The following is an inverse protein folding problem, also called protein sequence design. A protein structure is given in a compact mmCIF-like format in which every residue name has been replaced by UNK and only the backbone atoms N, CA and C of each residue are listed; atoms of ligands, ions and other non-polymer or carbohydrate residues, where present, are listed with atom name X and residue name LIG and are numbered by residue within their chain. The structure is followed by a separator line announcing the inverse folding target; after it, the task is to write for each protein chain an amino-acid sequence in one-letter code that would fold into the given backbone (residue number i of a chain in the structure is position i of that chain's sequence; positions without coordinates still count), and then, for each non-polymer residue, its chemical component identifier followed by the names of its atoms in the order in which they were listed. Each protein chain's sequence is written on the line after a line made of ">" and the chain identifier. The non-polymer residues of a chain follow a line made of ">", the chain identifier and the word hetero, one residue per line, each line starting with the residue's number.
data_IF_782059759899
#
_entry.id   IF_782059759899
#
_cell.length_a   1.000
_cell.length_b   1.000
_cell.length_c   1.000
_cell.angle_alpha   90.00
_cell.angle_beta   90.00
_cell.angle_gamma   90.00
#
_symmetry.space_group_name_H-M   'P 1'
#
loop_
_entity.id
_entity.type
_entity.pdbx_description
1 polymer ?
#
# COMPACT_ATOMS: atom_id res chain seq x y z
N UNK A 1 -8.41 -30.33 9.07
CA UNK A 1 -7.30 -30.17 7.91
C UNK A 1 -7.36 -28.57 8.11
N UNK A 2 -6.29 -27.92 7.57
CA UNK A 2 -5.79 -26.75 6.97
C UNK A 2 -5.79 -26.98 5.47
N UNK A 3 -6.70 -26.61 4.94
CA UNK A 3 -6.68 -26.10 3.42
C UNK A 3 -5.49 -25.30 2.55
N UNK A 4 -5.45 -25.50 1.12
CA UNK A 4 -4.63 -24.83 0.23
C UNK A 4 -4.42 -23.01 0.99
N UNK A 5 -5.31 -22.68 1.62
CA UNK A 5 -5.53 -21.59 1.36
C UNK A 5 -5.98 -20.69 2.86
N UNK A 6 -5.50 -21.91 3.99
CA UNK A 6 -5.61 -21.42 5.40
C UNK A 6 -4.08 -22.28 5.81
N UNK A 7 -2.77 -21.17 6.72
CA UNK A 7 -2.14 -21.69 7.71
C UNK A 7 -2.11 -22.82 8.12
N UNK A 8 -1.53 -23.20 9.40
CA UNK A 8 -1.66 -23.97 10.67
C UNK A 8 -2.27 -23.15 12.06
N UNK A 9 -2.18 -21.64 11.87
CA UNK A 9 -2.55 -20.85 12.53
C UNK A 9 -3.89 -19.78 12.37
N UNK A 10 -4.43 -20.79 11.20
CA UNK A 10 -5.72 -20.16 10.46
C UNK A 10 -5.80 -18.91 9.98
N UNK A 11 -4.11 -18.24 9.61
CA UNK A 11 -4.53 -17.31 8.81
C UNK A 11 -4.38 -17.42 7.24
N UNK A 12 -5.68 -16.56 6.67
CA UNK A 12 -6.03 -16.63 5.04
C UNK A 12 -4.49 -16.54 4.24
N UNK A 13 -4.34 -17.36 3.41
CA UNK A 13 -2.82 -17.23 2.67
C UNK A 13 -3.38 -15.60 1.73
N UNK A 14 -4.51 -16.05 1.58
CA UNK A 14 -5.09 -15.15 -0.06
C UNK A 14 -6.48 -14.64 0.96
N UNK A 15 -7.07 -13.57 0.27
CA UNK A 15 -8.14 -12.80 0.71
C UNK A 15 -9.12 -12.34 -0.73
N UNK A 16 -9.62 -13.51 -1.18
CA UNK A 16 -10.26 -13.50 -2.57
C UNK A 16 -11.36 -12.38 -2.13
N UNK A 17 -11.44 -11.13 -2.92
CA UNK A 17 -12.44 -10.64 -2.78
C UNK A 17 -13.32 -11.11 -4.31
N UNK A 18 -14.14 -12.05 -4.33
CA UNK A 18 -14.67 -12.71 -5.68
C UNK A 18 -14.70 -11.61 -6.84
N UNK A 19 -15.23 -10.75 -7.03
CA UNK A 19 -16.10 -9.73 -7.43
C UNK A 19 -16.29 -7.94 -6.99
N UNK A 20 -15.41 -7.19 -7.64
CA UNK A 20 -15.94 -5.93 -7.47
C UNK A 20 -17.15 -5.54 -8.57
N UNK A 21 -18.44 -5.30 -7.99
CA UNK A 21 -19.65 -5.52 -8.46
C UNK A 21 -20.12 -4.07 -8.29
N UNK A 22 -20.92 -3.01 -10.21
CA UNK A 22 -21.16 -1.82 -9.84
C UNK A 22 -22.77 -1.52 -9.82
N UNK A 23 -23.60 -1.17 -8.83
CA UNK A 23 -24.74 -0.96 -8.64
C UNK A 23 -25.35 0.34 -9.15
N UNK A 24 -26.39 0.43 -9.30
CA UNK A 24 -26.84 2.28 -9.47
C UNK A 24 -27.21 2.64 -7.94
N UNK A 25 -26.66 3.71 -7.58
CA UNK A 25 -26.98 4.00 -6.09
C UNK A 25 -28.35 3.91 -5.35
N UNK A 26 -29.43 4.00 -6.13
CA UNK A 26 -30.77 3.77 -5.97
C UNK A 26 -30.98 2.49 -5.63
N UNK A 27 -30.08 1.41 -6.03
CA UNK A 27 -30.46 0.22 -6.14
C UNK A 27 -30.45 -0.46 -4.79
N UNK A 28 -31.67 -1.34 -4.66
CA UNK A 28 -32.39 -2.25 -3.43
C UNK A 28 -30.44 -3.11 -3.04
N UNK A 29 -30.54 -3.31 -1.76
CA UNK A 29 -29.14 -3.65 -1.16
C UNK A 29 -29.07 -5.30 -1.46
N UNK A 30 -28.16 -5.93 -1.97
CA UNK A 30 -28.20 -7.59 -2.14
C UNK A 30 -27.68 -8.09 -0.93
N UNK A 31 -27.64 -8.97 -0.08
CA UNK A 31 -27.26 -9.97 0.91
C UNK A 31 -26.90 -11.03 0.15
N UNK A 32 -25.89 -11.77 0.97
CA UNK A 32 -25.16 -13.00 0.40
C UNK A 32 -24.59 -13.53 1.64
N UNK A 33 -24.56 -14.55 1.78
CA UNK A 33 -24.24 -15.75 3.13
C UNK A 33 -22.50 -16.06 3.06
N UNK A 34 -21.89 -15.38 3.81
CA UNK A 34 -20.55 -15.81 3.84
C UNK A 34 -19.76 -16.88 3.42
N UNK A 35 -20.69 -18.36 3.91
CA UNK A 35 -20.35 -19.17 3.25
C UNK A 35 -21.27 -19.86 2.30
N UNK A 36 -20.95 -18.93 0.91
CA UNK A 36 -21.65 -19.11 -0.45
C UNK A 36 -23.15 -19.36 -0.53
N UNK A 37 -23.86 -19.62 -1.77
CA UNK A 37 -24.95 -19.81 -1.56
C UNK A 37 -25.81 -18.60 -2.64
N UNK A 38 -24.61 -17.69 -3.08
CA UNK A 38 -25.25 -16.87 -4.19
C UNK A 38 -25.67 -15.32 -3.21
N UNK A 39 -26.07 -14.37 -4.03
CA UNK A 39 -27.30 -13.15 -3.55
C UNK A 39 -28.71 -13.00 -3.67
N UNK A 40 -29.22 -12.89 -2.61
CA UNK A 40 -30.79 -12.20 -2.41
C UNK A 40 -30.94 -10.88 -1.68
N UNK A 41 -31.97 -10.53 -2.48
CA UNK A 41 -32.67 -9.23 -2.44
C UNK A 41 -33.04 -8.52 -0.85
N UNK A 42 -33.31 -9.96 0.33
CA UNK A 42 -33.51 -9.68 1.67
C UNK A 42 -32.98 -11.09 2.26
N UNK A 43 -32.68 -10.99 3.66
CA UNK A 43 -32.28 -12.39 4.28
C UNK A 43 -32.96 -13.58 4.67
N UNK A 44 -34.56 -12.91 4.06
CA UNK A 44 -35.68 -13.94 4.31
C UNK A 44 -37.04 -13.96 3.39
N UNK A 45 -36.74 -14.45 2.34
CA UNK A 45 -37.32 -14.36 1.44
C UNK A 45 -38.32 -13.43 0.63
N UNK A 46 -38.23 -12.76 -0.30
CA UNK A 46 -39.31 -12.41 -0.81
C UNK A 46 -39.14 -11.92 -2.70
N UNK A 47 -39.86 -12.50 -3.44
CA UNK A 47 -39.90 -12.71 -4.66
C UNK A 47 -39.41 -11.33 -5.93
N UNK A 48 -38.51 -10.73 -4.76
CA UNK A 48 -37.98 -9.36 -5.84
C UNK A 48 -36.46 -10.18 -6.60
N UNK A 49 -36.32 -9.69 -8.01
CA UNK A 49 -35.02 -10.24 -8.56
C UNK A 49 -34.23 -9.44 -7.75
N UNK A 50 -33.29 -10.48 -7.80
CA UNK A 50 -31.79 -10.15 -7.54
C UNK A 50 -31.41 -9.02 -8.50
N UNK A 51 -30.68 -7.87 -8.07
CA UNK A 51 -30.20 -6.51 -8.98
C UNK A 51 -28.96 -7.49 -9.63
N UNK A 52 -28.72 -7.47 -10.57
CA UNK A 52 -27.69 -7.94 -11.36
C UNK A 52 -26.60 -6.68 -11.43
N UNK A 53 -25.27 -6.71 -11.48
CA UNK A 53 -24.74 -5.65 -11.46
C UNK A 53 -24.77 -4.86 -12.73
N UNK A 54 -24.68 -3.85 -13.54
CA UNK A 54 -23.85 -3.15 -13.77
C UNK A 54 -23.13 -3.57 -15.04
N UNK A 55 -22.92 -3.64 -16.67
CA UNK A 55 -21.77 -4.02 -17.55
C UNK A 55 -21.23 -2.75 -17.23
N UNK A 56 -19.56 -3.14 -17.27
CA UNK A 56 -18.54 -1.83 -17.49
C UNK A 56 -18.65 -1.21 -18.46
N UNK A 57 -19.31 -1.28 -19.24
CA UNK A 57 -19.28 -0.65 -20.67
C UNK A 57 -20.50 0.31 -20.29
N UNK A 58 -21.41 0.25 -19.43
CA UNK A 58 -21.98 1.22 -18.67
C UNK A 58 -21.66 2.44 -17.71
N UNK A 59 -20.90 1.98 -17.00
CA UNK A 59 -19.75 2.24 -15.78
C UNK A 59 -19.06 4.15 -16.71
N UNK A 60 -19.25 5.17 -16.34
CA UNK A 60 -18.77 5.94 -16.79
C UNK A 60 -16.99 5.86 -16.25
N UNK A 61 -15.94 6.27 -16.95
CA UNK A 61 -14.96 5.96 -16.89
C UNK A 61 -14.17 6.64 -15.76
N UNK A 62 -14.38 7.94 -15.10
CA UNK A 62 -14.33 8.75 -14.00
C UNK A 62 -14.81 8.10 -13.12
N UNK A 63 -15.69 7.07 -13.01
CA UNK A 63 -16.04 6.82 -11.67
C UNK A 63 -15.41 5.46 -11.30
N UNK A 64 -15.33 4.86 -12.68
CA UNK A 64 -14.56 3.33 -12.94
C UNK A 64 -13.36 3.76 -12.09
N UNK A 65 -12.48 4.67 -12.55
CA UNK A 65 -11.25 4.84 -12.18
C UNK A 65 -10.79 5.46 -10.79
N UNK A 66 -11.82 6.01 -10.12
CA UNK A 66 -11.99 6.39 -9.45
C UNK A 66 -12.07 5.39 -8.01
N UNK A 67 -13.19 4.51 -8.23
CA UNK A 67 -13.38 3.32 -7.62
C UNK A 67 -12.35 2.08 -7.97
N UNK A 68 -11.23 1.78 -8.80
CA UNK A 68 -10.39 1.52 -8.86
C UNK A 68 -9.06 1.83 -8.36
N UNK A 69 -8.66 2.98 -8.13
CA UNK A 69 -7.94 3.90 -6.98
C UNK A 69 -8.20 3.29 -5.56
N UNK A 70 -9.63 3.26 -5.46
CA UNK A 70 -10.04 3.06 -3.99
C UNK A 70 -9.97 1.09 -3.47
N UNK A 71 -10.02 0.24 -4.63
CA UNK A 71 -9.37 -1.07 -4.61
C UNK A 71 -8.21 -1.15 -4.74
N UNK A 72 -7.31 -0.41 -5.47
CA UNK A 72 -5.60 -0.07 -5.35
C UNK A 72 -5.33 -0.07 -4.29
N UNK A 73 -5.53 1.23 -3.70
CA UNK A 73 -5.53 1.78 -2.15
C UNK A 73 -5.63 0.65 -0.86
N UNK A 74 -7.25 -0.04 -0.94
CA UNK A 74 -7.04 -1.03 0.17
C UNK A 74 -6.63 -2.51 -0.20
N UNK A 75 -6.08 -2.85 -1.53
CA UNK A 75 -5.50 -4.16 -1.57
C UNK A 75 -3.60 -3.73 -1.10
N UNK A 76 -3.44 -2.34 -1.47
CA UNK A 76 -2.40 -2.23 -0.79
C UNK A 76 -1.67 -1.20 0.33
N UNK A 77 -2.72 -1.55 1.25
CA UNK A 77 -2.84 -1.06 2.68
C UNK A 77 -3.15 -2.43 3.40
N UNK A 78 -3.56 -3.32 3.04
CA UNK A 78 -4.03 -4.23 3.55
C UNK A 78 -2.93 -5.37 3.24
N UNK A 79 -2.10 -5.30 2.26
CA UNK A 79 -1.32 -6.36 1.90
C UNK A 79 -0.75 -6.87 3.04
N UNK A 80 -0.03 -7.48 3.61
CA UNK A 80 0.50 -8.47 4.60
C UNK A 80 1.95 -7.97 4.08
N UNK A 81 2.53 -7.72 3.40
CA UNK A 81 3.91 -7.34 2.62
C UNK A 81 4.23 -5.88 3.32
N UNK A 82 3.60 -4.86 3.81
CA UNK A 82 3.17 -4.15 4.51
C UNK A 82 3.53 -4.19 5.81
N UNK A 83 3.70 -5.43 6.39
CA UNK A 83 3.70 -5.90 8.20
C UNK A 83 5.20 -6.02 8.02
N UNK A 84 5.90 -5.33 8.96
CA UNK A 84 7.66 -5.33 9.05
C UNK A 84 7.62 -6.92 9.85
N UNK A 85 6.79 -7.31 10.89
CA UNK A 85 6.59 -8.51 11.46
C UNK A 85 6.93 -9.91 10.74
N UNK A 86 6.04 -9.71 9.43
CA UNK A 86 5.91 -10.70 8.72
C UNK A 86 7.30 -11.63 8.43
N UNK A 87 8.39 -11.01 8.09
CA UNK A 87 9.50 -11.23 7.75
C UNK A 87 10.06 -12.13 8.81
N UNK A 88 9.61 -12.62 10.13
CA UNK A 88 10.12 -13.57 10.55
C UNK A 88 9.26 -14.35 10.83
N UNK A 89 7.31 -14.44 10.43
CA UNK A 89 6.73 -15.50 10.24
C UNK A 89 6.51 -16.24 9.38
N UNK A 90 7.34 -15.72 8.11
CA UNK A 90 7.43 -16.79 7.19
C UNK A 90 8.07 -18.37 7.08
N UNK A 91 8.01 -19.65 7.37
CA UNK A 91 8.78 -20.94 7.33
C UNK A 91 9.17 -21.05 6.18
N UNK A 92 8.22 -20.66 5.28
CA UNK A 92 8.43 -21.15 3.72
C UNK A 92 9.36 -20.02 2.49
N UNK A 93 9.81 -20.72 1.30
CA UNK A 93 10.78 -19.69 0.52
C UNK A 93 9.45 -19.13 -0.30
N UNK A 94 8.44 -19.20 -0.78
CA UNK A 94 7.66 -18.64 -1.32
C UNK A 94 7.18 -16.69 -0.91
N UNK A 95 7.09 -17.09 0.53
CA UNK A 95 6.59 -15.91 1.14
C UNK A 95 8.03 -14.86 1.14
N UNK A 96 8.64 -15.27 1.02
CA UNK A 96 9.97 -14.36 0.60
C UNK A 96 10.55 -13.46 -0.11
N UNK A 97 9.80 -14.51 -1.49
CA UNK A 97 9.66 -13.88 -2.83
C UNK A 97 8.52 -13.07 -3.31
N UNK A 98 7.42 -13.72 -2.13
CA UNK A 98 6.54 -12.55 -2.63
C UNK A 98 6.61 -11.29 -1.93
N UNK A 99 7.56 -10.83 -0.74
CA UNK A 99 7.76 -10.01 -0.19
C UNK A 99 8.87 -9.29 -1.14
N UNK A 100 9.98 -10.11 -1.42
CA UNK A 100 11.02 -9.47 -1.82
C UNK A 100 10.13 -8.19 -3.58
N UNK A 101 9.26 -9.28 -4.00
CA UNK A 101 8.64 -9.21 -5.58
C UNK A 101 8.07 -7.63 -4.98
N UNK A 102 6.85 -7.69 -3.83
CA UNK A 102 6.34 -6.48 -3.94
C UNK A 102 7.13 -5.29 -3.08
N UNK A 103 8.07 -5.61 -2.27
CA UNK A 103 8.67 -4.37 -1.68
C UNK A 103 9.73 -3.92 -2.69
N UNK A 104 9.98 -4.43 -4.15
CA UNK A 104 10.74 -3.60 -5.01
C UNK A 104 10.68 -4.33 -6.20
N UNK A 105 9.77 -4.47 -6.26
CA UNK A 105 9.14 -5.06 -8.01
C UNK A 105 9.05 -3.15 -8.70
N UNK A 106 8.25 -3.99 -9.67
CA UNK A 106 7.54 -2.62 -10.80
C UNK A 106 6.51 -1.90 -10.06
N UNK A 107 6.35 -1.01 -10.41
CA UNK A 107 5.93 0.40 -9.66
C UNK A 107 4.00 -0.04 -10.30
N UNK A 108 3.37 -0.02 -9.70
CA UNK A 108 1.86 -0.19 -9.51
C UNK A 108 1.29 1.71 -10.43
N UNK A 109 -0.16 1.72 -11.06
CA UNK A 109 -0.57 3.23 -11.17
C UNK A 109 -0.44 4.31 -10.12
N UNK A 110 -0.68 3.95 -9.10
CA UNK A 110 -0.68 4.61 -7.56
C UNK A 110 1.12 5.04 -7.60
N UNK A 111 1.40 3.97 -7.39
CA UNK A 111 3.13 4.76 -6.93
C UNK A 111 3.64 5.28 -8.23
N UNK A 112 3.35 5.55 -9.96
CA UNK A 112 3.97 5.71 -10.90
C UNK A 112 3.09 7.36 -10.16
N UNK A 113 2.03 7.64 -10.14
CA UNK A 113 1.05 8.78 -9.71
C UNK A 113 2.08 9.10 -8.67
N UNK A 114 2.26 8.71 -7.75
CA UNK A 114 3.20 9.14 -6.39
C UNK A 114 4.64 9.74 -7.11
N UNK A 115 5.45 9.18 -8.13
CA UNK A 115 6.29 9.37 -9.07
C UNK A 115 6.33 10.74 -9.04
N UNK A 116 5.52 11.36 -10.21
CA UNK A 116 5.29 12.28 -10.47
C UNK A 116 4.60 13.50 -9.42
N UNK A 117 3.36 13.27 -8.97
CA UNK A 117 3.94 14.37 -7.81
C UNK A 117 4.97 14.73 -6.54
N UNK A 118 6.12 13.44 -6.17
CA UNK A 118 7.57 14.06 -5.70
C UNK A 118 8.62 14.75 -6.38
N UNK A 119 8.32 14.23 -8.08
CA UNK A 119 9.05 15.19 -9.27
C UNK A 119 8.66 16.71 -9.00
N UNK A 120 7.60 17.01 -8.32
CA UNK A 120 7.14 18.36 -8.04
C UNK A 120 7.65 19.03 -6.77
N UNK A 121 7.36 17.91 -5.89
CA UNK A 121 7.41 18.07 -4.48
C UNK A 121 8.76 18.48 -3.85
N UNK A 122 10.02 17.36 -3.91
CA UNK A 122 11.35 17.31 -4.03
C UNK A 122 12.28 18.59 -3.79
N UNK A 123 12.06 19.22 -5.36
CA UNK A 123 12.86 20.18 -5.56
C UNK A 123 12.51 21.53 -4.55
N UNK A 124 11.55 21.41 -4.77
CA UNK A 124 10.88 22.92 -3.06
C UNK A 124 11.41 22.72 -1.54
N UNK A 125 11.71 21.44 -1.44
CA UNK A 125 11.97 20.76 0.03
C UNK A 125 13.34 21.16 0.08
N UNK A 126 14.13 21.47 1.46
CA UNK A 126 15.30 21.71 2.17
C UNK A 126 16.53 20.18 1.62
N UNK A 127 15.87 19.67 1.78
CA UNK A 127 16.75 18.21 0.81
C UNK A 127 16.93 17.49 -0.29
N UNK A 128 16.32 18.62 -1.26
CA UNK A 128 16.48 18.57 -3.05
C UNK A 128 17.85 18.19 -3.33
N UNK A 129 18.79 18.50 -2.99
CA UNK A 129 20.35 18.72 -3.65
C UNK A 129 20.45 17.02 -2.94
N UNK A 130 20.28 16.17 -2.01
CA UNK A 130 20.64 15.46 -1.56
C UNK A 130 19.35 14.19 -2.18
N UNK A 131 18.48 14.43 -2.78
CA UNK A 131 17.23 13.40 -3.49
C UNK A 131 17.59 13.80 -5.33
N UNK A 132 17.65 12.35 -5.42
CA UNK A 132 17.48 12.21 -6.63
C UNK A 132 16.02 10.69 -7.06
N UNK A 133 15.44 11.43 -7.92
CA UNK A 133 14.28 10.16 -8.60
C UNK A 133 14.87 9.16 -9.27
N UNK A 134 14.67 8.14 -9.37
CA UNK A 134 15.13 6.76 -10.78
C UNK A 134 13.86 6.44 -11.13
N UNK A 135 13.56 4.87 -11.88
CA UNK A 135 12.70 4.57 -12.42
C UNK A 135 11.48 3.87 -10.94
N UNK A 136 12.14 3.61 -10.01
CA UNK A 136 11.31 3.22 -8.86
C UNK A 136 11.31 3.39 -7.46
N UNK A 137 12.46 3.94 -7.19
CA UNK A 137 13.35 4.16 -6.44
C UNK A 137 13.25 5.92 -5.99
N UNK A 138 13.01 6.56 -5.03
CA UNK A 138 13.24 7.82 -4.73
C UNK A 138 15.15 8.00 -3.69
N UNK A 139 15.97 8.24 -4.35
CA UNK A 139 17.33 7.94 -3.58
C UNK A 139 17.54 9.04 -2.75
N UNK A 140 18.42 8.79 -1.88
CA UNK A 140 18.34 9.82 -0.55
C UNK A 140 19.72 9.69 -0.13
N UNK A 141 20.93 10.50 0.17
CA UNK A 141 21.87 10.59 0.49
C UNK A 141 21.70 11.46 1.52
N UNK A 142 22.19 10.36 2.46
CA UNK A 142 22.23 10.96 3.78
C UNK A 142 23.56 11.47 4.43
N UNK A 143 24.76 11.80 5.31
CA UNK A 143 26.17 11.69 5.77
C UNK A 143 26.08 10.44 6.15
N UNK A 144 25.64 9.16 6.31
CA UNK A 144 26.53 7.92 6.75
C UNK A 144 26.24 6.92 5.38
N UNK A 145 24.84 7.11 5.24
CA UNK A 145 24.84 5.77 3.90
C UNK A 145 23.79 6.84 2.55
N UNK A 146 23.88 6.20 1.58
CA UNK A 146 22.67 6.22 0.33
C UNK A 146 21.80 5.14 0.80
N UNK A 147 20.21 5.97 0.39
CA UNK A 147 19.32 5.39 0.62
C UNK A 147 18.06 5.18 -0.65
N UNK A 148 17.82 4.01 -0.73
CA UNK A 148 16.71 4.12 -1.80
C UNK A 148 15.26 3.75 -1.40
N UNK A 149 14.64 4.50 -1.44
CA UNK A 149 13.03 4.00 -0.91
C UNK A 149 12.07 3.86 -2.06
N UNK A 150 11.76 2.75 -2.10
CA UNK A 150 10.72 2.61 -2.99
C UNK A 150 9.25 2.98 -3.02
N UNK A 151 9.02 3.86 -4.28
CA UNK A 151 8.04 3.95 -4.26
C UNK A 151 6.52 3.77 -4.07
N UNK A 152 6.58 2.23 -4.49
CA UNK A 152 5.36 1.82 -4.34
C UNK A 152 4.93 1.25 -2.72
N UNK A 153 6.13 0.59 -1.95
CA UNK A 153 6.01 -0.07 -0.63
C UNK A 153 7.02 1.04 0.48
N UNK A 154 7.38 1.72 0.63
CA UNK A 154 8.11 2.72 0.71
C UNK A 154 9.47 2.12 1.64
N UNK A 155 9.70 0.86 1.51
CA UNK A 155 10.73 0.01 1.63
C UNK A 155 12.22 0.29 1.19
N UNK A 156 12.90 0.59 1.81
CA UNK A 156 14.56 1.39 2.04
C UNK A 156 15.45 -0.26 1.89
N UNK A 157 16.47 0.33 1.04
CA UNK A 157 17.61 -0.51 1.02
C UNK A 157 18.60 0.81 0.87
N UNK A 158 19.74 -0.09 1.36
CA UNK A 158 21.12 1.13 1.78
C UNK A 158 22.40 0.64 0.70
N UNK A 159 22.61 1.71 0.18
CA UNK A 159 24.02 1.89 -0.63
C UNK A 159 24.81 1.09 0.90
N UNK A 160 26.15 0.52 -0.13
CA UNK A 160 26.29 -0.17 -1.23
C UNK A 160 25.64 -1.51 -1.16
N UNK A 161 25.41 -2.19 -0.72
CA UNK A 161 25.43 -3.69 -0.97
C UNK A 161 23.74 -4.13 -0.95
N UNK A 162 23.02 -2.79 -0.84
CA UNK A 162 21.37 -3.17 -1.06
C UNK A 162 21.09 -3.84 0.77
N UNK A 163 21.42 -3.40 1.39
CA UNK A 163 21.00 -3.74 3.07
C UNK A 163 19.53 -3.32 3.52
N UNK A 164 18.34 -3.98 3.61
CA UNK A 164 17.32 -3.37 3.78
C UNK A 164 16.96 -2.67 5.47
N UNK A 165 16.58 -1.65 5.21
CA UNK A 165 16.18 -0.95 6.51
C UNK A 165 14.77 -0.74 6.66
N UNK A 166 14.79 -1.47 7.79
CA UNK A 166 13.42 -1.08 8.20
C UNK A 166 13.21 0.15 9.38
N UNK A 167 12.18 1.24 9.11
CA UNK A 167 11.87 1.99 9.53
C UNK A 167 10.15 2.08 9.39
N UNK A 168 9.40 1.73 10.75
CA UNK A 168 7.84 1.70 11.46
C UNK A 168 7.22 3.04 11.61
N UNK A 169 6.16 3.58 10.58
CA UNK A 169 5.70 4.59 10.91
C UNK A 169 5.26 4.64 12.85
N UNK A 170 5.08 5.52 13.55
CA UNK A 170 4.84 5.48 14.46
C UNK A 170 2.96 5.31 14.56
N UNK A 171 2.30 4.30 14.91
CA UNK A 171 1.15 3.65 14.99
C UNK A 171 0.03 5.00 16.24
N UNK A 172 -0.43 5.53 15.01
CA UNK A 172 -1.41 6.80 15.72
C UNK A 172 -1.35 8.22 15.06
N UNK A 173 -0.40 8.46 14.66
CA UNK A 173 -0.02 10.01 13.58
C UNK A 173 -1.26 10.32 12.40
N UNK A 174 -2.21 9.63 11.85
CA UNK A 174 -2.86 9.72 10.85
C UNK A 174 -3.72 10.91 10.77
N UNK A 175 -3.38 11.55 12.54
CA UNK A 175 -4.70 12.88 12.30
C UNK A 175 -3.48 14.11 12.50
N UNK A 176 -2.94 14.13 11.54
CA UNK A 176 -1.91 15.50 11.34
C UNK A 176 -2.66 16.39 10.76
N UNK A 177 -4.11 16.98 11.60
CA UNK A 177 -5.01 17.28 10.82
C UNK A 177 -4.81 18.63 9.98
N UNK A 178 -4.08 18.61 9.00
CA UNK A 178 -4.33 19.78 8.12
C UNK A 178 -5.54 19.52 7.02
N UNK A 179 -6.26 20.33 6.81
CA UNK A 179 -7.40 20.77 5.99
C UNK A 179 -6.70 21.38 4.89
N UNK A 180 -5.47 20.60 4.04
CA UNK A 180 -5.02 20.77 3.27
C UNK A 180 -5.49 20.06 2.24
N UNK A 181 -6.18 19.68 1.20
CA UNK A 181 -6.71 19.23 0.18
C UNK A 181 -5.23 19.19 -0.96
N UNK A 182 -4.60 18.38 -0.63
CA UNK A 182 -3.55 17.51 -1.37
C UNK A 182 -4.03 16.85 -2.36
N UNK A 183 -3.89 16.88 -3.37
CA UNK A 183 -4.58 15.91 -4.56
C UNK A 183 -4.31 14.54 -5.00
N UNK A 184 -3.99 13.99 -3.54
CA UNK A 184 -3.01 12.95 -3.12
C UNK A 184 -4.10 12.24 -1.42
N UNK A 185 -4.96 13.14 -0.70
CA UNK A 185 -5.96 12.82 0.18
C UNK A 185 -6.17 10.97 0.04
N UNK A 186 -5.74 10.50 1.22
CA UNK A 186 -6.49 9.17 0.73
C UNK A 186 -4.52 8.16 1.23
N UNK A 187 -3.35 9.00 0.42
CA UNK A 187 -2.75 8.24 0.36
C UNK A 187 -1.25 8.33 1.29
N UNK A 188 -1.47 7.59 2.18
CA UNK A 188 -0.97 7.53 3.07
C UNK A 188 0.75 7.21 2.97
N UNK A 189 0.85 6.48 1.70
CA UNK A 189 2.24 5.97 1.03
C UNK A 189 3.17 6.93 0.85
N UNK A 190 2.56 8.12 0.27
CA UNK A 190 3.40 9.34 0.20
C UNK A 190 3.69 9.94 0.87
N UNK A 191 3.33 10.09 2.15
CA UNK A 191 3.70 10.71 3.27
C UNK A 191 4.55 10.19 4.13
N UNK A 192 4.25 8.85 4.04
CA UNK A 192 5.37 7.65 4.55
C UNK A 192 6.49 8.12 4.14
N UNK A 193 7.01 7.89 2.81
CA UNK A 193 8.08 8.26 1.87
C UNK A 193 8.61 9.05 2.22
N UNK A 194 7.76 10.41 1.83
CA UNK A 194 8.31 11.60 2.24
C UNK A 194 9.05 11.97 3.76
N UNK A 195 8.52 11.55 4.71
CA UNK A 195 9.02 11.30 5.95
C UNK A 195 10.52 10.59 6.77
N UNK A 196 10.07 9.81 5.52
CA UNK A 196 11.93 8.57 5.46
C UNK A 196 12.41 9.71 4.72
N UNK A 197 12.31 10.03 3.82
CA UNK A 197 12.65 10.88 3.07
C UNK A 197 13.88 11.94 3.95
N UNK A 198 13.04 13.32 4.92
CA UNK A 198 13.36 13.64 5.54
C UNK A 198 14.23 13.72 6.86
N UNK A 199 13.88 12.33 7.21
CA UNK A 199 14.51 11.41 8.46
C UNK A 199 16.01 11.25 8.05
N UNK A 200 15.87 10.40 6.77
CA UNK A 200 17.34 10.19 5.73
C UNK A 200 18.07 10.69 5.66
N UNK A 201 17.52 11.78 4.87
CA UNK A 201 18.28 12.77 4.57
C UNK A 201 19.34 13.77 5.85
N UNK A 202 18.96 13.65 7.03
CA UNK A 202 19.82 13.94 8.36
C UNK A 202 20.29 12.34 8.95
N UNK A 203 20.74 12.03 8.71
CA UNK A 203 20.80 10.16 9.31
C UNK A 203 21.54 10.40 10.40
N UNK A 204 22.62 11.22 10.48
CA UNK A 204 23.67 11.70 11.48
C UNK A 204 22.79 12.32 12.93
N UNK A 205 21.61 12.89 12.43
CA UNK A 205 20.53 13.31 13.65
C UNK A 205 19.90 12.52 14.43
N UNK A 206 19.84 11.32 13.92
CA UNK A 206 18.86 10.03 14.47
C UNK A 206 18.87 9.56 15.85
N UNK A 207 18.54 9.73 16.39
CA UNK A 207 18.80 9.56 18.14
C UNK A 207 18.50 7.77 17.88
N UNK A 208 17.14 7.44 17.59
CA UNK A 208 16.24 6.25 17.51
C UNK A 208 17.25 4.68 17.64
N UNK A 209 17.92 3.99 18.36
CA UNK A 209 18.71 2.62 18.54
C UNK A 209 18.03 1.55 17.91
N UNK A 210 16.63 1.90 17.64
CA UNK A 210 16.00 0.79 16.66
C UNK A 210 16.74 1.16 14.88
N UNK A 211 16.72 2.51 14.53
CA UNK A 211 17.13 2.75 13.17
C UNK A 211 18.80 2.88 13.06
N UNK A 212 19.23 3.28 14.13
CA UNK A 212 20.88 3.91 14.08
C UNK A 212 21.60 2.66 14.13
N UNK A 213 21.00 1.82 14.51
CA UNK A 213 21.58 -0.02 15.16
C UNK A 213 22.19 -0.59 13.68
N UNK A 214 21.06 -0.36 12.86
CA UNK A 214 20.37 -0.96 11.10
C UNK A 214 21.47 -0.14 10.56
N UNK A 215 22.06 1.30 10.50
CA UNK A 215 22.56 2.00 9.59
C UNK A 215 23.89 1.53 10.07
N UNK A 216 24.44 1.72 10.87
CA UNK A 216 25.69 1.32 11.88
C UNK A 216 26.59 -0.14 11.58
#
# INVERSE_FOLDING_TARGET
>A
EYGVDTNETGTFLYLSTDQVRFYAMDAPVNTGHAGGGGYAATYWRSGEAVREPLPLDQIPPLIFSEIMRDVDLFVGVASVANDPGWRDAGRDGAQRDYWQSYSFGELTASAATRKQVLERVIPRLKIADRCQLSDRFLVVRGDIRTYKIHLGSGNILMEPNDQYLCIVPARGTADLGTNVFLPFEGDNMLSIILSKALLLAEDRAITDLTITRQIK
#
